data_IF_795629161013
#
_entry.id   IF_795629161013
#
_cell.length_a   1.000
_cell.length_b   1.000
_cell.length_c   1.000
_cell.angle_alpha   90.00
_cell.angle_beta   90.00
_cell.angle_gamma   90.00
#
_symmetry.space_group_name_H-M   'P 1'
#
loop_
_entity.id
_entity.type
_entity.pdbx_description
1 polymer ?
#
# COMPACT_ATOMS: atom_id res chain seq x y z
N UNK A 1 18.37 9.31 0.29
CA UNK A 1 17.51 10.37 1.59
C UNK A 1 18.48 10.67 2.55
N UNK A 2 18.33 11.88 3.57
CA UNK A 2 18.83 12.16 4.71
C UNK A 2 18.04 11.04 5.91
N UNK A 3 18.86 10.65 6.89
CA UNK A 3 18.52 10.05 7.76
C UNK A 3 17.72 10.59 8.93
N UNK A 4 16.26 9.83 8.69
CA UNK A 4 15.14 10.51 9.34
C UNK A 4 14.27 10.85 8.46
N UNK A 5 14.79 10.44 7.08
CA UNK A 5 13.54 11.06 6.56
C UNK A 5 12.14 10.56 6.54
N UNK A 6 11.06 10.64 5.31
CA UNK A 6 10.12 10.29 5.93
C UNK A 6 9.14 10.11 3.99
N UNK A 7 9.28 9.27 3.39
CA UNK A 7 8.25 8.74 2.70
C UNK A 7 6.86 8.37 3.00
N UNK A 8 5.99 9.31 2.76
CA UNK A 8 4.29 8.63 2.57
C UNK A 8 3.90 8.00 1.15
N UNK A 9 3.22 6.92 1.42
CA UNK A 9 2.65 6.47 0.50
C UNK A 9 0.81 7.13 0.60
N UNK A 10 0.62 7.29 -0.44
CA UNK A 10 -1.19 6.81 -0.44
C UNK A 10 -1.46 6.39 -1.48
N UNK A 11 -1.83 4.57 -1.38
CA UNK A 11 -1.84 3.75 -1.92
C UNK A 11 -2.94 2.62 -1.83
N UNK A 12 -3.79 2.22 -2.46
CA UNK A 12 -4.72 1.04 -2.47
C UNK A 12 -4.24 -0.33 -1.99
N UNK A 13 -4.04 -0.89 -0.79
CA UNK A 13 -3.83 -1.87 -0.67
C UNK A 13 -4.68 -3.08 -0.74
N UNK A 14 -4.74 -4.47 -1.07
CA UNK A 14 -5.29 -5.33 -1.65
C UNK A 14 -5.82 -5.89 0.12
N UNK A 15 -7.08 -6.14 0.01
CA UNK A 15 -7.12 -6.48 1.52
C UNK A 15 -7.39 -7.98 1.21
N UNK A 16 -7.14 -8.74 2.25
CA UNK A 16 -7.67 -10.50 2.17
C UNK A 16 -8.97 -10.63 1.60
N UNK A 17 -8.97 -11.56 0.60
CA UNK A 17 -10.69 -11.63 0.20
C UNK A 17 -11.64 -11.41 1.17
N UNK A 18 -12.54 -11.04 1.21
CA UNK A 18 -13.85 -11.41 1.89
C UNK A 18 -13.85 -10.89 3.55
N UNK A 19 -12.76 -9.60 3.84
CA UNK A 19 -12.38 -9.34 4.83
C UNK A 19 -12.85 -7.67 4.77
N UNK A 20 -13.11 -6.89 3.91
CA UNK A 20 -13.78 -5.73 3.47
C UNK A 20 -15.43 -5.67 3.17
N UNK A 21 -16.25 -4.67 3.31
CA UNK A 21 -17.60 -4.66 3.02
C UNK A 21 -17.54 -4.78 2.00
N UNK A 22 -18.43 -5.51 0.96
CA UNK A 22 -18.81 -5.83 -0.75
C UNK A 22 -18.76 -4.59 -1.55
N UNK A 23 -19.02 -3.09 -0.44
CA UNK A 23 -19.00 -1.76 -1.74
C UNK A 23 -17.37 -1.54 -1.78
N UNK A 24 -17.10 -1.84 -0.73
CA UNK A 24 -15.17 -1.34 -0.75
C UNK A 24 -14.44 -2.65 -1.46
N UNK A 25 -14.56 -3.73 -1.35
CA UNK A 25 -13.83 -4.33 -1.79
C UNK A 25 -14.08 -4.64 -3.25
N UNK A 26 -15.52 -4.71 -3.79
CA UNK A 26 -15.56 -4.08 -5.15
C UNK A 26 -15.13 -2.75 -5.78
N UNK A 27 -14.97 -1.87 -5.30
CA UNK A 27 -14.37 -0.72 -5.76
C UNK A 27 -12.53 -1.18 -5.73
N UNK A 28 -12.09 -1.48 -5.09
CA UNK A 28 -10.75 -1.84 -4.62
C UNK A 28 -10.41 -2.86 -5.86
N UNK A 29 -11.28 -3.78 -6.16
CA UNK A 29 -11.04 -4.98 -7.33
C UNK A 29 -11.10 -4.08 -8.33
N UNK A 30 -11.87 -3.25 -9.00
CA UNK A 30 -12.14 -2.34 -9.92
C UNK A 30 -10.89 -1.94 -10.27
N UNK A 31 -10.30 -0.65 -9.03
CA UNK A 31 -9.14 -0.15 -9.29
C UNK A 31 -7.87 -1.20 -9.58
N UNK A 32 -7.69 -2.08 -9.39
CA UNK A 32 -6.43 -3.19 -9.58
C UNK A 32 -6.80 -3.69 -11.05
N UNK A 33 -8.12 -4.15 -11.13
CA UNK A 33 -8.41 -4.51 -12.89
C UNK A 33 -8.20 -3.08 -13.63
N UNK A 34 -8.48 -2.03 -13.25
CA UNK A 34 -8.21 -0.82 -13.91
C UNK A 34 -6.27 -0.47 -14.20
N UNK A 35 -5.75 -0.77 -13.44
CA UNK A 35 -4.36 -0.98 -12.94
C UNK A 35 -3.45 -2.35 -13.90
N UNK A 36 -4.30 -3.51 -14.24
CA UNK A 36 -3.57 -4.05 -14.75
C UNK A 36 -3.80 -4.05 -16.91
N UNK A 37 -5.14 -3.26 -16.99
CA UNK A 37 -5.68 -3.50 -18.20
C UNK A 37 -4.92 -2.00 -18.44
N UNK A 38 -4.96 -0.99 -18.04
CA UNK A 38 -4.16 0.03 -18.43
C UNK A 38 -2.77 0.09 -19.01
N UNK A 39 -2.23 -0.03 -17.92
CA UNK A 39 -0.38 -0.38 -17.53
C UNK A 39 -0.09 -1.51 -17.65
N UNK A 40 -0.88 -2.87 -17.20
CA UNK A 40 0.14 -3.96 -16.60
C UNK A 40 0.49 -3.97 -15.33
N UNK A 41 -0.23 -3.51 -14.95
CA UNK A 41 0.40 -3.23 -13.49
C UNK A 41 -0.70 -3.75 -12.47
N UNK A 42 -0.22 -3.98 -11.25
CA UNK A 42 -0.90 -4.57 -9.76
C UNK A 42 -0.91 -3.51 -8.86
N UNK A 43 -2.12 -4.10 -8.13
CA UNK A 43 -2.52 -3.49 -6.96
C UNK A 43 -1.59 -4.54 -6.12
N UNK A 44 -0.96 -3.90 -4.33
CA UNK A 44 -0.17 -5.07 -3.74
C UNK A 44 -0.98 -5.07 -2.39
N UNK A 45 -0.18 -6.91 -2.08
CA UNK A 45 -1.17 -6.67 -0.88
C UNK A 45 0.16 -5.98 0.23
N UNK A 46 -0.30 -5.85 1.53
CA UNK A 46 0.83 -5.55 2.66
C UNK A 46 2.09 -5.64 3.14
N UNK A 47 1.98 -6.91 2.88
CA UNK A 47 2.52 -7.78 2.94
C UNK A 47 4.18 -7.82 1.90
N UNK A 48 2.87 -7.60 0.33
CA UNK A 48 4.07 -7.21 -0.95
C UNK A 48 4.93 -5.55 -0.42
N UNK A 49 3.85 -4.84 -0.16
CA UNK A 49 4.27 -3.51 -0.01
C UNK A 49 5.50 -3.67 1.14
N UNK A 50 5.43 -4.24 2.07
CA UNK A 50 6.74 -4.30 3.21
C UNK A 50 7.76 -4.99 2.50
N UNK A 51 7.72 -6.03 1.64
CA UNK A 51 8.83 -6.98 1.15
C UNK A 51 9.24 -5.80 0.33
N UNK A 52 8.50 -5.47 -0.36
CA UNK A 52 9.78 -4.03 -1.60
C UNK A 52 10.72 -3.35 -0.91
N UNK A 53 9.73 -2.94 0.62
CA UNK A 53 10.62 -1.74 0.92
C UNK A 53 11.94 -2.07 1.44
N UNK A 54 11.68 -3.58 2.79
CA UNK A 54 13.07 -4.16 2.66
C UNK A 54 13.96 -4.30 1.50
N UNK A 55 13.55 -4.83 0.06
CA UNK A 55 13.97 -5.16 -0.60
C UNK A 55 14.83 -4.26 -1.21
N UNK A 56 14.33 -2.82 -1.28
CA UNK A 56 14.42 -1.21 -2.17
C UNK A 56 15.98 -0.65 -1.05
N UNK A 57 16.04 -0.84 0.13
CA UNK A 57 16.81 -0.62 1.20
C UNK A 57 16.64 -1.01 2.57
N UNK A 58 17.66 -1.99 3.26
CA UNK A 58 17.29 -2.22 4.49
C UNK A 58 17.06 -1.43 5.41
N UNK A 59 17.43 -0.35 5.30
CA UNK A 59 17.30 0.39 6.33
C UNK A 59 15.82 1.19 6.35
N UNK A 60 14.93 1.23 5.14
CA UNK A 60 13.79 1.71 4.90
C UNK A 60 12.52 0.69 5.82
N UNK A 61 12.23 1.44 7.12
CA UNK A 61 11.26 0.66 7.84
C UNK A 61 9.45 1.36 7.62
N UNK A 62 9.03 0.22 7.16
CA UNK A 62 7.54 0.73 7.03
C UNK A 62 6.97 0.79 8.50
N UNK A 63 6.36 1.92 8.93
CA UNK A 63 5.16 1.89 10.16
C UNK A 63 4.03 1.60 9.77
N UNK A 64 3.20 1.76 10.74
CA UNK A 64 1.75 1.40 10.84
C UNK A 64 1.19 1.67 10.46
N UNK A 65 0.45 1.48 9.02
CA UNK A 65 -0.35 1.85 7.52
C UNK A 65 -1.91 2.56 8.59
N UNK A 66 -2.37 3.89 8.04
CA UNK A 66 -3.79 4.10 8.67
C UNK A 66 -4.58 4.04 7.50
N UNK A 67 -5.84 3.53 7.64
CA UNK A 67 -6.89 3.73 6.62
C UNK A 67 -8.00 4.61 6.82
N UNK A 68 -8.06 6.13 6.51
CA UNK A 68 -8.86 6.59 7.39
C UNK A 68 -10.37 5.83 6.94
N UNK A 69 -11.40 6.23 8.12
CA UNK A 69 -12.46 5.61 7.88
C UNK A 69 -13.01 5.91 6.44
N UNK A 70 -14.33 5.24 5.99
CA UNK A 70 -14.64 5.60 4.82
C UNK A 70 -13.93 5.92 3.05
N UNK A 71 -12.18 5.64 3.45
CA UNK A 71 -11.53 5.84 2.35
C UNK A 71 -11.03 4.34 2.01
N UNK A 72 -10.81 3.91 0.75
CA UNK A 72 -10.22 2.43 0.04
C UNK A 72 -8.67 2.93 0.24
N UNK A 73 -7.99 4.16 0.25
CA UNK A 73 -6.60 4.19 0.56
C UNK A 73 -6.15 3.74 1.50
N UNK A 74 -5.11 3.80 1.81
CA UNK A 74 -4.18 3.67 2.68
C UNK A 74 -2.72 4.73 2.77
N UNK A 75 -2.60 5.02 4.23
CA UNK A 75 -1.69 6.11 4.06
C UNK A 75 -0.09 4.99 5.18
N UNK A 76 0.45 4.71 4.16
CA UNK A 76 1.65 4.34 4.50
C UNK A 76 2.74 5.30 4.97
N UNK A 77 3.47 4.81 5.87
CA UNK A 77 4.67 5.63 6.21
C UNK A 77 5.86 4.85 6.23
N UNK A 78 7.34 5.29 5.40
CA UNK A 78 8.16 4.61 5.65
C UNK A 78 9.18 6.02 5.76
N UNK A 79 10.31 5.07 6.94
CA UNK A 79 11.45 6.19 7.19
C UNK A 79 12.24 5.09 7.48
N UNK A 80 13.39 5.80 6.72
CA UNK A 80 15.04 5.53 6.84
C UNK A 80 15.22 5.55 8.06
N UNK A 81 15.45 4.56 8.88
CA UNK A 81 16.60 4.58 9.68
C UNK A 81 17.57 4.08 9.30
N UNK A 82 18.42 3.87 10.61
CA UNK A 82 19.88 4.07 10.55
C UNK A 82 20.48 3.43 9.27
#
# INVERSE_FOLDING_TARGET
MKKGSRIILNEGVLPEPLTLERSEERITWIMDMEMITTFNARKRLLEDSKKLCRDAHPGLKLRPALKPAASIMSIMKLVLEE
#
